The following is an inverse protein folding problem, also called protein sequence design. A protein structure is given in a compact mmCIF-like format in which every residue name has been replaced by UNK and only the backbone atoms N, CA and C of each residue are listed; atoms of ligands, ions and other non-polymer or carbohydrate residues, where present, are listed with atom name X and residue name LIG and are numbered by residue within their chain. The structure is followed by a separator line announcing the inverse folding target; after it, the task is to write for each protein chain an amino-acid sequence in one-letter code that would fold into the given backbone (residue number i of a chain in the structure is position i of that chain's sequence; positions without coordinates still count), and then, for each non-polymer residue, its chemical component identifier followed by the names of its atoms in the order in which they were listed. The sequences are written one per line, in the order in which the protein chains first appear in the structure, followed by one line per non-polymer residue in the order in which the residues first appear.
data_IF_779371518500
#
_entry.id   IF_779371518500
#
_cell.length_a   1.000
_cell.length_b   1.000
_cell.length_c   1.000
_cell.angle_alpha   90.00
_cell.angle_beta   90.00
_cell.angle_gamma   90.00
#
_symmetry.space_group_name_H-M   'P 1'
#
loop_
_entity.id
_entity.type
_entity.pdbx_description
1 polymer ?
#
# COMPACT_ATOMS: atom_id res chain seq x y z
N UNK A 1 2.29 -14.59 12.79
CA UNK A 1 2.16 -13.04 13.25
C UNK A 1 0.84 -12.85 13.33
N UNK A 2 0.65 -12.32 14.25
CA UNK A 2 -0.66 -11.90 14.76
C UNK A 2 -0.95 -10.38 14.33
N UNK A 3 -2.09 -10.10 13.54
CA UNK A 3 -2.75 -8.79 13.38
C UNK A 3 -3.31 -8.09 14.73
N UNK A 4 -2.81 -6.35 14.83
CA UNK A 4 -3.61 -6.15 15.90
C UNK A 4 -5.03 -6.33 15.68
N UNK A 5 -5.46 -6.19 16.95
CA UNK A 5 -6.86 -6.13 17.17
C UNK A 5 -7.74 -5.72 16.22
N UNK A 6 -8.54 -5.85 15.40
CA UNK A 6 -9.51 -4.96 14.75
C UNK A 6 -8.86 -4.76 12.99
N UNK A 7 -7.94 -5.38 13.16
CA UNK A 7 -6.94 -5.10 11.53
C UNK A 7 -7.58 -6.34 10.74
N UNK A 8 -8.76 -6.29 10.02
CA UNK A 8 -9.34 -7.17 9.14
C UNK A 8 -8.39 -7.37 7.98
N UNK A 9 -7.51 -8.44 7.88
CA UNK A 9 -6.88 -8.46 6.30
C UNK A 9 -8.05 -8.34 5.15
N UNK A 10 -7.88 -7.33 4.46
CA UNK A 10 -8.74 -7.77 3.40
C UNK A 10 -8.61 -8.34 1.66
N UNK A 11 -7.16 -7.98 1.21
CA UNK A 11 -6.64 -8.45 0.10
C UNK A 11 -4.92 -8.75 1.06
N UNK A 12 -4.93 -9.61 0.06
CA UNK A 12 -3.48 -10.07 0.18
C UNK A 12 -2.68 -10.59 -0.97
N UNK A 13 -1.96 -9.85 -1.24
CA UNK A 13 -1.61 -9.72 -2.84
C UNK A 13 0.43 -10.82 -2.92
N UNK A 14 0.64 -11.46 -3.06
CA UNK A 14 2.04 -11.87 -3.27
C UNK A 14 3.07 -11.04 -4.47
N UNK A 15 4.26 -10.95 -4.08
CA UNK A 15 5.76 -10.52 -4.02
C UNK A 15 6.55 -11.51 -3.85
N UNK A 16 6.34 -12.27 -5.35
CA UNK A 16 7.18 -13.72 -5.10
C UNK A 16 8.76 -13.27 -6.14
N UNK A 17 9.62 -13.69 -5.31
CA UNK A 17 10.89 -13.44 -6.09
C UNK A 17 11.31 -12.47 -6.61
N UNK A 18 11.09 -11.43 -4.86
CA UNK A 18 12.13 -10.14 -5.05
C UNK A 18 12.97 -10.01 -4.97
N UNK A 19 13.71 -9.35 -5.84
CA UNK A 19 15.27 -9.25 -5.28
C UNK A 19 16.18 -7.91 -4.63
N UNK A 20 16.78 -8.59 -3.59
CA UNK A 20 16.68 -7.46 -2.49
C UNK A 20 18.25 -6.35 -3.00
N UNK A 21 19.16 -7.13 -3.97
CA UNK A 21 20.37 -6.32 -4.60
C UNK A 21 20.06 -5.03 -4.89
N UNK A 22 19.27 -4.08 -4.91
CA UNK A 22 19.22 -2.79 -5.48
C UNK A 22 19.15 -1.85 -4.53
N UNK A 23 18.17 -2.49 -3.20
CA UNK A 23 17.67 -1.74 -2.10
C UNK A 23 18.36 -2.30 -0.65
N UNK A 24 18.99 -3.66 -1.08
CA UNK A 24 19.65 -4.13 0.42
C UNK A 24 21.35 -3.87 0.50
N UNK A 25 21.61 -3.58 -0.48
CA UNK A 25 23.20 -3.09 -0.39
C UNK A 25 23.14 -1.43 -0.24
N UNK A 26 23.09 -0.92 0.90
CA UNK A 26 23.74 0.07 0.99
C UNK A 26 24.80 -0.37 1.18
N UNK A 27 25.85 -0.10 0.59
CA UNK A 27 27.08 -0.08 0.17
C UNK A 27 27.78 0.19 1.64
N UNK A 28 27.75 -0.12 2.58
CA UNK A 28 28.55 0.54 4.21
C UNK A 28 30.32 1.39 3.59
N UNK A 29 30.21 2.18 3.73
CA UNK A 29 31.78 2.17 3.27
C UNK A 29 32.82 0.87 4.05
N UNK A 30 33.70 0.67 3.28
CA UNK A 30 34.83 -0.42 3.69
C UNK A 30 35.12 0.11 5.44
N UNK A 31 35.11 1.28 5.87
CA UNK A 31 35.33 2.06 7.01
C UNK A 31 33.85 2.44 7.75
N UNK A 32 33.08 2.13 7.72
CA UNK A 32 32.01 2.46 8.73
C UNK A 32 31.91 2.13 9.57
N UNK A 33 31.85 3.13 10.84
CA UNK A 33 32.10 2.04 12.18
C UNK A 33 30.94 1.79 12.09
N UNK A 34 30.72 0.39 13.16
CA UNK A 34 29.60 -0.54 13.21
C UNK A 34 28.91 0.21 14.51
N UNK A 35 27.56 0.47 14.37
CA UNK A 35 27.12 1.32 15.09
C UNK A 35 26.66 0.13 16.72
N UNK A 36 27.44 0.06 17.83
CA UNK A 36 27.43 -0.91 18.89
C UNK A 36 28.06 -1.63 18.95
N UNK A 37 29.32 -2.11 20.00
CA UNK A 37 29.87 -3.15 20.78
C UNK A 37 30.05 -4.11 20.32
N UNK A 38 31.19 -4.27 19.83
CA UNK A 38 32.00 -5.81 20.12
C UNK A 38 31.39 -7.13 19.68
N UNK A 39 31.46 -7.63 18.77
CA UNK A 39 31.60 -8.74 18.47
C UNK A 39 31.57 -8.88 16.89
N UNK A 40 33.35 -9.31 17.33
CA UNK A 40 34.10 -9.72 15.85
C UNK A 40 33.66 -10.77 15.20
N UNK A 41 32.64 -10.57 14.34
CA UNK A 41 32.29 -11.55 13.20
C UNK A 41 32.83 -10.89 12.07
N UNK A 42 34.42 -11.90 12.19
CA UNK A 42 35.44 -11.87 10.71
C UNK A 42 34.67 -12.58 9.84
N UNK A 43 35.21 -11.65 8.66
CA UNK A 43 34.80 -12.13 7.18
C UNK A 43 33.16 -11.96 6.98
N UNK A 44 32.88 -10.82 5.96
CA UNK A 44 31.79 -10.56 5.67
C UNK A 44 31.51 -12.13 4.44
N UNK A 45 30.64 -13.05 4.98
CA UNK A 45 30.10 -13.95 4.24
C UNK A 45 29.28 -13.51 2.82
N UNK A 46 29.33 -14.36 2.02
CA UNK A 46 28.82 -13.39 0.73
C UNK A 46 27.62 -14.13 0.99
N UNK A 47 26.88 -13.48 0.90
CA UNK A 47 25.26 -14.13 0.78
C UNK A 47 24.58 -14.84 -0.27
N UNK A 48 24.76 -15.98 -0.09
CA UNK A 48 24.64 -16.78 -1.50
C UNK A 48 23.50 -16.79 -2.38
N UNK A 49 23.94 -16.54 -3.38
CA UNK A 49 22.51 -15.82 -4.87
C UNK A 49 21.33 -16.49 -4.30
N UNK A 50 20.93 -17.27 -3.92
CA UNK A 50 19.79 -17.91 -3.55
C UNK A 50 19.30 -17.35 -1.87
N UNK A 51 19.67 -17.02 -1.56
CA UNK A 51 19.19 -15.68 -0.22
C UNK A 51 19.21 -14.21 -0.73
N UNK A 52 19.57 -13.58 -2.16
CA UNK A 52 19.43 -12.68 -2.75
C UNK A 52 17.93 -12.52 -3.56
N UNK A 53 17.22 -13.79 -3.52
CA UNK A 53 15.61 -13.51 -3.42
C UNK A 53 14.56 -14.12 -2.48
N UNK A 54 13.86 -13.13 -1.73
CA UNK A 54 12.68 -13.06 -1.09
C UNK A 54 11.63 -13.14 -1.65
N UNK A 55 10.37 -13.65 -0.90
CA UNK A 55 9.19 -14.07 -1.08
C UNK A 55 8.17 -12.72 0.30
N UNK A 56 7.89 -12.22 -0.28
CA UNK A 56 6.77 -10.89 -0.05
C UNK A 56 5.39 -11.61 0.05
N UNK A 57 4.11 -10.64 1.12
CA UNK A 57 3.07 -10.64 0.78
C UNK A 57 2.70 -9.31 1.40
N UNK A 58 1.79 -8.30 0.17
CA UNK A 58 1.60 -6.87 0.47
C UNK A 58 -0.13 -7.70 1.45
N UNK A 59 -0.08 -7.10 2.76
CA UNK A 59 -1.70 -7.54 3.62
C UNK A 59 -1.92 -5.88 3.21
N UNK A 60 -3.57 -5.73 2.89
CA UNK A 60 -4.37 -4.51 3.12
C UNK A 60 -5.29 -4.61 3.51
N UNK A 61 -5.53 -3.89 5.01
CA UNK A 61 -6.38 -4.35 5.72
C UNK A 61 -7.55 -3.36 5.54
N UNK A 62 -8.91 -3.30 5.73
CA UNK A 62 -10.21 -2.85 5.25
C UNK A 62 -10.61 -2.25 6.39
N UNK A 63 -10.86 -0.75 6.26
CA UNK A 63 -11.57 0.43 7.44
C UNK A 63 -12.95 -0.09 6.89
N UNK A 64 -13.55 0.29 8.48
CA UNK A 64 -15.03 -0.05 8.29
C UNK A 64 -15.81 0.55 9.26
N UNK A 65 -15.17 1.67 9.92
CA UNK A 65 -15.71 2.91 10.39
C UNK A 65 -15.50 3.86 9.67
N UNK A 66 -16.51 5.31 9.77
CA UNK A 66 -16.69 6.58 9.19
C UNK A 66 -15.67 7.51 10.03
N UNK A 67 -14.96 8.51 9.53
CA UNK A 67 -14.65 9.68 9.83
C UNK A 67 -13.35 8.76 11.28
N UNK A 68 -12.65 7.93 10.99
CA UNK A 68 -11.09 7.50 11.84
C UNK A 68 -12.28 6.50 13.27
N UNK A 69 -13.42 6.59 13.31
CA UNK A 69 -13.68 5.92 14.51
C UNK A 69 -13.47 4.17 14.53
N UNK A 70 -12.26 4.09 14.30
CA UNK A 70 -11.59 2.76 14.30
C UNK A 70 -10.18 3.04 14.78
N UNK A 71 -9.28 1.56 14.79
CA UNK A 71 -8.00 1.27 14.99
C UNK A 71 -7.60 1.94 13.26
N UNK A 72 -6.19 2.54 13.15
CA UNK A 72 -5.73 2.61 11.65
C UNK A 72 -5.61 1.75 10.86
N UNK A 73 -6.30 1.48 9.58
CA UNK A 73 -6.25 0.31 8.97
C UNK A 73 -5.31 1.10 7.82
N UNK A 74 -3.86 -0.42 6.93
CA UNK A 74 -3.14 0.32 6.92
C UNK A 74 -2.75 -1.26 5.51
N UNK A 75 -1.39 -0.93 4.94
CA UNK A 75 -0.43 -1.71 3.65
C UNK A 75 0.41 -1.86 4.98
N UNK A 76 0.53 -3.22 4.83
CA UNK A 76 1.58 -4.16 5.73
C UNK A 76 2.37 -5.03 4.56
N UNK A 77 3.45 -4.74 4.62
CA UNK A 77 4.56 -5.92 3.82
C UNK A 77 5.28 -7.06 5.06
N UNK A 78 5.28 -8.05 4.36
CA UNK A 78 5.36 -9.48 5.13
C UNK A 78 6.28 -10.05 4.89
N UNK A 79 7.63 -10.36 5.06
CA UNK A 79 8.38 -11.50 4.36
C UNK A 79 7.71 -13.15 4.83
N UNK A 80 7.47 -13.64 3.93
CA UNK A 80 7.30 -14.76 3.57
C UNK A 80 8.11 -16.06 2.82
N UNK A 81 9.31 -15.64 3.07
CA UNK A 81 10.49 -16.19 2.25
C UNK A 81 10.74 -17.74 3.04
N UNK A 82 10.10 -17.73 4.54
CA UNK A 82 9.94 -19.08 5.51
C UNK A 82 8.97 -18.82 5.83
N UNK A 83 7.85 -19.55 4.87
CA UNK A 83 6.16 -19.58 4.76
C UNK A 83 6.22 -20.12 7.15
N UNK A 84 6.84 -20.78 7.37
CA UNK A 84 6.78 -21.03 9.20
C UNK A 84 7.00 -20.35 10.01
N UNK A 85 7.52 -19.10 9.59
CA UNK A 85 7.94 -18.25 10.41
C UNK A 85 7.94 -16.78 9.44
N UNK A 86 6.48 -15.88 9.25
CA UNK A 86 6.34 -14.99 8.24
C UNK A 86 7.19 -13.71 9.58
N UNK A 87 7.32 -12.82 8.89
CA UNK A 87 7.83 -11.03 9.80
C UNK A 87 7.53 -10.01 9.09
N UNK A 88 6.77 -9.58 9.68
CA UNK A 88 6.49 -8.33 9.25
C UNK A 88 7.42 -7.04 8.98
N UNK A 89 7.69 -6.51 8.08
CA UNK A 89 8.93 -5.89 7.54
C UNK A 89 8.82 -4.92 7.47
N UNK A 90 7.18 -3.74 6.54
CA UNK A 90 7.29 -2.55 6.79
C UNK A 90 5.64 -2.07 6.96
N UNK A 91 5.55 -0.96 6.95
CA UNK A 91 4.15 -0.41 6.75
C UNK A 91 3.92 0.54 6.42
N UNK A 92 2.74 1.03 5.55
CA UNK A 92 2.24 2.31 4.67
C UNK A 92 1.21 2.76 5.04
N UNK A 93 0.67 3.45 5.23
CA UNK A 93 -0.64 4.54 5.24
C UNK A 93 -0.69 6.02 4.80
N UNK A 94 -2.10 6.40 4.49
CA UNK A 94 -1.66 7.75 4.04
C UNK A 94 -2.27 8.24 5.34
N UNK A 95 -0.90 9.87 5.83
CA UNK A 95 -1.47 10.36 6.77
C UNK A 95 -2.82 11.42 7.16
N UNK A 96 -3.53 11.47 8.02
CA UNK A 96 -5.00 11.74 7.77
C UNK A 96 -4.73 13.39 7.77
N UNK A 97 -3.76 13.86 9.11
CA UNK A 97 -3.48 15.30 8.23
C UNK A 97 -3.29 16.20 7.33
N UNK A 98 -2.79 15.66 6.33
CA UNK A 98 -2.50 15.67 4.63
C UNK A 98 -3.51 16.15 3.97
N UNK A 99 -4.99 15.95 3.92
CA UNK A 99 -6.20 16.25 3.70
C UNK A 99 -7.35 16.09 4.54
N UNK A 100 -6.86 16.49 5.87
CA UNK A 100 -8.05 15.99 6.66
C UNK A 100 -9.09 15.24 6.60
N UNK A 101 -8.65 14.21 5.76
CA UNK A 101 -9.69 12.78 5.31
C UNK A 101 -10.29 12.67 6.87
N UNK A 102 -9.96 12.79 8.03
CA UNK A 102 -11.19 12.00 9.24
C UNK A 102 -11.83 13.03 9.30
N UNK A 103 -12.02 14.36 8.73
CA UNK A 103 -13.35 15.15 8.91
C UNK A 103 -14.20 15.37 7.66
N UNK A 104 -13.17 14.76 6.68
CA UNK A 104 -14.62 14.64 5.14
C UNK A 104 -15.37 13.75 5.15
N UNK A 105 -15.96 12.98 5.70
CA UNK A 105 -16.86 12.22 6.11
C UNK A 105 -16.57 10.83 5.28
N UNK A 106 -17.32 9.62 5.40
CA UNK A 106 -16.95 8.43 5.27
C UNK A 106 -15.79 7.95 5.93
N UNK A 107 -15.53 6.67 5.03
CA UNK A 107 -14.35 5.62 5.98
C UNK A 107 -13.04 6.51 5.56
N UNK A 108 -12.28 6.09 6.21
CA UNK A 108 -10.86 6.46 5.93
C UNK A 108 -9.88 5.55 6.08
N UNK A 109 -9.09 4.53 5.51
CA UNK A 109 -7.91 3.89 5.39
C UNK A 109 -7.72 2.57 4.47
N UNK A 110 -7.14 1.70 4.59
CA UNK A 110 -6.88 0.74 3.37
C UNK A 110 -8.34 -0.08 3.30
N UNK A 111 -8.23 -0.07 1.53
CA UNK A 111 -9.48 -1.45 1.54
C UNK A 111 -8.98 -2.86 0.73
N UNK A 112 -8.54 -2.16 -0.46
CA UNK A 112 -8.10 -2.98 -1.41
C UNK A 112 -6.61 -3.08 -1.83
N UNK A 113 -6.02 -4.14 -2.71
CA UNK A 113 -5.06 -3.60 -3.82
C UNK A 113 -5.72 -4.07 -5.01
N UNK A 114 -4.49 -3.82 -6.11
CA UNK A 114 -5.09 -4.52 -7.73
C UNK A 114 -4.22 -6.43 -6.88
N UNK A 115 -5.13 -6.92 -7.95
CA UNK A 115 -4.63 -8.34 -7.74
C UNK A 115 -4.35 -9.07 -8.90
N UNK A 116 -4.12 -8.18 -10.49
CA UNK A 116 -3.45 -9.01 -11.48
C UNK A 116 -1.72 -8.44 -11.58
N UNK A 117 -1.17 -9.61 -12.11
CA UNK A 117 -0.06 -9.90 -12.08
C UNK A 117 0.66 -9.26 -13.39
N UNK A 118 0.33 -8.22 -13.92
CA UNK A 118 0.93 -7.92 -15.38
C UNK A 118 2.14 -7.56 -14.87
N UNK A 119 2.93 -8.00 -15.38
CA UNK A 119 4.43 -7.58 -15.71
C UNK A 119 4.90 -6.04 -15.76
N UNK A 120 4.06 -5.38 -16.45
CA UNK A 120 3.93 -4.02 -16.34
C UNK A 120 4.43 -3.41 -14.37
N UNK A 121 3.40 -4.07 -13.91
CA UNK A 121 3.59 -3.11 -12.35
C UNK A 121 3.80 -4.25 -11.32
N UNK A 122 3.52 -5.71 -11.77
CA UNK A 122 4.62 -6.53 -11.02
C UNK A 122 6.01 -6.87 -10.35
N UNK A 123 5.78 -6.83 -8.54
CA UNK A 123 7.06 -6.21 -8.08
C UNK A 123 7.35 -4.78 -7.89
N UNK A 124 6.82 -4.07 -8.64
CA UNK A 124 7.17 -2.43 -8.81
C UNK A 124 6.40 -1.32 -8.03
N UNK A 125 4.82 -1.75 -8.38
CA UNK A 125 4.33 -0.73 -8.07
C UNK A 125 2.83 -1.68 -7.86
N UNK A 126 2.43 -1.11 -6.79
CA UNK A 126 0.94 -1.92 -5.85
C UNK A 126 -0.16 -0.61 -6.00
N UNK A 127 -1.16 -0.36 -6.26
CA UNK A 127 -1.88 0.26 -6.02
C UNK A 127 -2.95 -0.24 -5.17
N UNK A 128 -3.38 1.10 -4.28
CA UNK A 128 -4.23 1.05 -3.02
C UNK A 128 -5.62 1.61 -2.97
N UNK A 129 -6.50 1.65 -2.80
CA UNK A 129 -7.27 2.09 -2.43
C UNK A 129 -7.62 2.90 -1.05
N UNK A 130 -7.86 3.74 -1.03
CA UNK A 130 -7.83 3.97 0.87
C UNK A 130 -9.38 5.13 0.91
N UNK A 131 -10.80 4.73 0.31
CA UNK A 131 -11.86 5.15 0.38
C UNK A 131 -12.14 6.74 0.10
N UNK A 132 -11.94 7.90 0.69
CA UNK A 132 -12.12 9.03 1.09
C UNK A 132 -10.89 9.32 0.61
N UNK A 133 -9.68 8.85 0.39
CA UNK A 133 -8.79 9.61 0.51
C UNK A 133 -8.53 9.09 -1.02
N UNK A 134 -8.71 8.37 -1.85
CA UNK A 134 -9.07 7.32 -3.14
C UNK A 134 -8.30 6.72 -3.09
N UNK A 135 -7.22 6.75 -4.72
CA UNK A 135 -6.25 5.52 -5.10
C UNK A 135 -4.45 5.85 -4.57
N UNK A 136 -4.03 5.30 -4.05
CA UNK A 136 -2.54 5.09 -4.05
C UNK A 136 -1.65 4.43 -5.06
N UNK A 137 -0.89 5.02 -5.49
CA UNK A 137 0.18 4.32 -5.90
C UNK A 137 1.57 4.06 -5.20
N UNK A 138 2.03 2.81 -4.70
CA UNK A 138 2.93 2.62 -4.19
C UNK A 138 4.02 1.95 -5.05
N UNK A 139 4.89 2.34 -4.73
CA UNK A 139 6.84 1.89 -5.26
C UNK A 139 7.15 0.46 -4.15
N UNK A 140 6.90 -0.68 -4.03
CA UNK A 140 6.99 -1.55 -4.17
C UNK A 140 8.33 -2.17 -3.84
N UNK A 141 9.34 -1.95 -4.74
CA UNK A 141 10.71 -2.41 -5.18
C UNK A 141 11.55 -2.39 -3.83
N UNK A 142 11.47 -1.90 -3.39
CA UNK A 142 11.93 -1.67 -1.79
C UNK A 142 10.55 -2.21 -0.73
N UNK A 143 11.02 -3.55 -0.68
CA UNK A 143 9.94 -4.08 0.47
C UNK A 143 9.79 -3.58 1.99
N UNK A 144 11.00 -3.11 2.09
CA UNK A 144 10.94 -2.35 3.78
C UNK A 144 10.91 -1.30 3.55
N UNK A 145 11.02 -0.32 2.88
CA UNK A 145 10.59 1.10 2.34
C UNK A 145 9.74 1.76 1.43
N UNK A 146 8.33 1.10 1.21
CA UNK A 146 7.38 1.45 0.77
C UNK A 146 7.12 2.85 0.67
N UNK A 147 6.83 3.41 -0.73
CA UNK A 147 7.15 4.69 -0.98
C UNK A 147 5.38 4.81 -1.75
N UNK A 148 4.43 6.49 -1.15
CA UNK A 148 3.82 6.80 -2.37
C UNK A 148 4.36 7.80 -3.51
N UNK A 149 3.88 7.05 -4.73
CA UNK A 149 4.60 7.75 -6.22
C UNK A 149 3.72 8.56 -7.49
N UNK A 150 1.86 8.61 -6.39
CA UNK A 150 1.26 9.11 -7.25
C UNK A 150 0.18 8.71 -6.07
N UNK A 151 -0.92 9.58 -6.03
CA UNK A 151 -2.43 9.38 -6.16
C UNK A 151 -3.24 9.90 -7.01
N UNK A 152 -4.79 9.49 -6.94
CA UNK A 152 -6.02 10.22 -7.58
C UNK A 152 -7.35 10.26 -6.25
N UNK A 153 -7.71 11.11 -6.32
CA UNK A 153 -9.28 11.03 -5.47
C UNK A 153 -9.86 11.99 -6.72
N UNK A 154 -11.04 10.99 -6.58
CA UNK A 154 -12.20 11.67 -7.45
C UNK A 154 -12.67 12.47 -6.90
N UNK A 155 -13.63 13.15 -7.43
CA UNK A 155 -14.11 14.74 -7.02
C UNK A 155 -15.58 13.95 -6.64
N UNK A 156 -16.38 14.73 -5.67
CA UNK A 156 -17.61 14.04 -5.94
C UNK A 156 -18.88 14.66 -6.44
N UNK A 157 -19.97 13.86 -7.13
CA UNK A 157 -20.98 14.45 -8.06
C UNK A 157 -22.53 14.36 -7.22
N UNK A 158 -23.12 15.29 -8.04
CA UNK A 158 -24.39 15.27 -7.23
C UNK A 158 -25.29 13.90 -6.67
N UNK A 159 -24.46 12.81 -7.81
CA UNK A 159 -24.95 11.68 -7.29
C UNK A 159 -24.41 10.89 -5.77
N UNK A 160 -23.21 11.39 -5.78
CA UNK A 160 -22.27 10.91 -4.37
C UNK A 160 -22.92 10.41 -3.26
N UNK A 161 -22.81 9.50 -2.66
CA UNK A 161 -23.56 9.24 -1.77
C UNK A 161 -23.32 9.94 -0.11
N UNK A 162 -24.17 10.35 0.37
CA UNK A 162 -23.85 10.17 2.38
C UNK A 162 -23.57 9.49 2.94
N UNK A 163 -22.54 9.89 3.86
CA UNK A 163 -22.44 8.82 4.80
C UNK A 163 -22.28 9.73 6.06
N UNK A 164 -22.92 9.03 7.43
CA UNK A 164 -22.93 9.59 8.30
C UNK A 164 -22.07 9.38 9.58
N UNK A 165 -22.16 9.67 10.53
CA UNK A 165 -21.54 9.20 12.53
C UNK A 165 -22.73 9.78 13.02
N UNK A 166 -22.50 9.07 14.39
CA UNK A 166 -23.66 9.82 14.83
C UNK A 166 -25.43 9.00 15.05
N UNK A 167 -25.88 9.25 15.80
CA UNK A 167 -27.68 8.48 15.81
C UNK A 167 -28.47 9.84 16.40
N UNK A 168 -29.46 9.34 15.53
CA UNK A 168 -30.70 10.36 15.89
C UNK A 168 -30.56 11.63 15.79
N UNK A 169 -30.75 12.77 16.84
CA UNK A 169 -29.98 14.10 16.88
C UNK A 169 -28.76 14.83 16.83
N UNK A 170 -28.08 13.45 16.75
CA UNK A 170 -26.58 13.65 16.80
C UNK A 170 -26.31 13.49 15.40
N UNK A 171 -26.93 12.47 14.65
CA UNK A 171 -26.37 11.90 13.13
C UNK A 171 -26.00 13.48 12.80
N UNK A 172 -24.63 12.37 11.90
CA UNK A 172 -24.35 14.05 11.33
C UNK A 172 -23.46 13.02 9.69
N UNK A 173 -24.25 13.70 8.72
CA UNK A 173 -23.96 13.17 7.20
C UNK A 173 -23.16 13.50 6.48
N UNK A 174 -21.74 13.57 5.92
CA UNK A 174 -21.54 14.26 4.76
C UNK A 174 -21.23 13.80 3.42
N UNK A 175 -21.39 14.17 2.25
CA UNK A 175 -21.41 13.64 0.50
C UNK A 175 -19.87 13.27 0.64
N UNK A 176 -19.25 11.73 0.63
CA UNK A 176 -17.85 11.57 0.68
C UNK A 176 -17.92 10.36 -0.52
N UNK A 177 -16.38 10.14 -1.10
CA UNK A 177 -16.31 9.49 -2.32
C UNK A 177 -15.72 8.64 -1.15
N UNK A 178 -15.67 7.11 -2.05
CA UNK A 178 -15.33 5.87 -1.06
C UNK A 178 -14.62 5.10 -2.33
N UNK A 179 -13.20 5.03 -2.52
CA UNK A 179 -12.84 4.74 -3.33
C UNK A 179 -12.62 2.94 -3.40
N UNK A 180 -13.09 2.15 -3.64
CA UNK A 180 -13.46 0.73 -3.24
C UNK A 180 -12.45 -0.60 -3.94
N UNK A 181 -12.58 -0.37 -4.67
CA UNK A 181 -11.59 -1.66 -5.62
C UNK A 181 -10.51 -1.03 -6.47
N UNK A 182 -9.52 -1.16 -6.96
CA UNK A 182 -8.82 -1.26 -7.85
C UNK A 182 -7.74 -2.44 -8.70
N UNK A 183 -7.90 -2.26 -9.79
CA UNK A 183 -7.45 -3.59 -11.14
C UNK A 183 -6.17 -2.37 -12.31
N UNK A 184 -5.48 -3.39 -12.32
CA UNK A 184 -4.72 -3.01 -13.68
C UNK A 184 -4.66 -3.96 -14.66
N UNK A 185 -4.79 -3.15 -16.13
CA UNK A 185 -4.31 -4.65 -16.94
C UNK A 185 -2.96 -4.40 -17.43
N UNK A 186 -3.04 -5.43 -18.76
CA UNK A 186 -1.70 -5.40 -19.40
C UNK A 186 -1.35 -4.40 -20.46
N UNK A 187 -2.29 -3.69 -20.69
CA UNK A 187 -1.85 -2.00 -21.57
C UNK A 187 -1.14 -1.13 -20.55
N UNK A 188 -1.76 -1.04 -19.05
CA UNK A 188 -1.14 -0.12 -17.56
C UNK A 188 -1.93 0.77 -17.42
N UNK A 189 -3.45 0.89 -18.10
CA UNK A 189 -4.88 1.44 -17.88
C UNK A 189 -4.85 0.75 -16.00
N UNK A 190 -5.33 1.60 -14.69
CA UNK A 190 -6.04 1.46 -13.83
C UNK A 190 -7.23 1.72 -13.80
N UNK A 191 -8.03 0.82 -13.20
CA UNK A 191 -9.04 0.62 -12.93
C UNK A 191 -9.89 1.18 -11.64
N UNK A 192 -10.37 2.41 -11.27
CA UNK A 192 -10.61 2.50 -9.82
C UNK A 192 -12.41 2.55 -9.78
N UNK A 193 -13.11 1.86 -9.00
CA UNK A 193 -14.67 1.57 -8.78
C UNK A 193 -14.81 1.98 -7.21
N UNK A 194 -15.31 3.52 -7.23
CA UNK A 194 -16.01 3.84 -6.23
C UNK A 194 -17.46 3.53 -6.25
N UNK A 195 -17.89 3.00 -4.61
CA UNK A 195 -18.97 2.58 -3.91
C UNK A 195 -19.52 3.58 -3.35
N UNK A 196 -19.51 5.07 -3.66
CA UNK A 196 -20.50 5.88 -3.24
C UNK A 196 -21.04 6.90 -4.61
N UNK A 197 -21.05 5.86 -5.46
CA UNK A 197 -21.61 6.69 -6.66
C UNK A 197 -20.89 7.69 -7.37
N UNK A 198 -19.43 7.53 -7.39
CA UNK A 198 -18.88 8.46 -8.19
C UNK A 198 -18.58 7.95 -9.97
N UNK A 199 -18.45 6.41 -9.55
CA UNK A 199 -18.49 5.53 -10.62
C UNK A 199 -16.87 5.05 -10.92
N UNK A 200 -17.10 4.25 -12.35
CA UNK A 200 -15.48 3.66 -12.50
C UNK A 200 -14.53 5.07 -12.98
N UNK A 201 -13.75 4.99 -12.66
CA UNK A 201 -12.49 6.25 -13.25
C UNK A 201 -11.07 4.98 -13.92
N UNK A 202 -10.79 5.23 -14.76
CA UNK A 202 -9.66 4.82 -15.44
C UNK A 202 -8.72 5.53 -15.66
N UNK A 203 -7.78 5.73 -15.19
CA UNK A 203 -6.34 6.26 -14.50
C UNK A 203 -4.90 5.80 -15.74
N UNK A 204 -3.87 6.33 -15.73
CA UNK A 204 -3.01 6.07 -16.21
C UNK A 204 -2.05 6.41 -15.48
N UNK A 205 -0.72 5.87 -15.07
CA UNK A 205 0.10 6.60 -14.44
C UNK A 205 1.22 7.20 -15.36
N UNK A 206 2.02 8.60 -14.99
CA UNK A 206 1.90 9.34 -16.19
C UNK A 206 3.95 9.86 -14.93
N UNK A 207 4.58 11.11 -15.39
CA UNK A 207 5.73 11.97 -14.75
C UNK A 207 6.27 10.45 -14.46
N UNK A 208 6.96 11.00 -13.28
CA UNK A 208 8.27 10.26 -12.50
C UNK A 208 7.77 8.99 -12.20
N UNK A 209 6.18 8.68 -11.74
CA UNK A 209 5.42 7.39 -11.51
C UNK A 209 5.47 6.38 -12.43
N UNK A 210 5.62 6.97 -13.23
CA UNK A 210 5.34 5.97 -14.90
C UNK A 210 6.69 5.38 -15.09
N UNK A 211 7.94 5.96 -14.71
CA UNK A 211 9.49 5.54 -15.40
C UNK A 211 9.23 4.18 -14.04
N UNK A 212 8.68 3.96 -12.82
CA UNK A 212 8.61 2.99 -11.95
C UNK A 212 8.46 1.44 -11.98
N UNK A 213 7.07 1.81 -13.45
CA UNK A 213 6.70 0.70 -13.62
C UNK A 213 7.48 0.27 -15.23
N UNK A 214 7.06 -0.97 -15.51
CA UNK A 214 7.72 -1.41 -16.19
C UNK A 214 7.32 -1.60 -17.85
N UNK A 215 6.96 -0.05 -18.43
CA UNK A 215 6.21 -0.29 -19.61
C UNK A 215 7.33 -0.46 -20.42
N UNK A 216 7.50 -1.67 -21.57
CA UNK A 216 8.71 -1.73 -22.26
C UNK A 216 9.06 -0.51 -23.51
N UNK A 217 9.88 -0.77 -23.93
CA UNK A 217 10.77 0.42 -24.95
C UNK A 217 9.91 1.04 -25.57
#
# INVERSE_FOLDING_TARGET
MDLPPDAGAHTAFPLLGMTLSEFARQKLPANAPMPGGGHDHGESVPIPTAQAHRDFIAVVSESLANECQEPRQMVRMVDITFESSPVGVSTWTVPEASGNFCGRGGRFGSHSSNENFTSIYYGRVLFVTFFNAGVRALDVRDPFNIKEIGYYIPATTANTDRRCVGEGASQNCKVAIQSNNVEVDDRGYVYVVDRANTGLHILELTGAARKVANFGP
#
